data_IF_698471356296
#
_entry.id   IF_698471356296
#
_cell.length_a   1.000
_cell.length_b   1.000
_cell.length_c   1.000
_cell.angle_alpha   90.00
_cell.angle_beta   90.00
_cell.angle_gamma   90.00
#
_symmetry.space_group_name_H-M   'P 1'
#
loop_
_entity.id
_entity.type
_entity.pdbx_description
1 polymer ?
#
# COMPACT_ATOMS: atom_id res chain seq x y z
N UNK A 1 34.18 18.96 -13.96
CA UNK A 1 32.83 19.12 -14.18
C UNK A 1 31.95 18.13 -13.00
N UNK A 2 31.84 18.83 -11.92
CA UNK A 2 31.14 17.59 -11.06
C UNK A 2 29.68 17.92 -11.52
N UNK A 3 29.21 16.50 -11.54
CA UNK A 3 27.91 16.13 -12.09
C UNK A 3 27.02 17.08 -11.36
N UNK A 4 26.10 17.40 -11.65
CA UNK A 4 24.97 17.91 -10.82
C UNK A 4 24.06 16.56 -10.59
N UNK A 5 24.66 15.84 -9.49
CA UNK A 5 23.38 14.67 -8.90
C UNK A 5 22.04 15.15 -8.69
N UNK A 6 21.18 14.99 -9.44
CA UNK A 6 19.98 14.87 -9.81
C UNK A 6 18.87 14.64 -8.23
N UNK A 7 19.08 15.34 -7.54
CA UNK A 7 18.43 15.18 -6.06
C UNK A 7 17.08 14.00 -6.68
N UNK A 8 17.46 12.53 -6.22
CA UNK A 8 15.59 11.90 -5.91
C UNK A 8 14.53 12.51 -4.97
N UNK A 9 13.74 13.17 -5.96
CA UNK A 9 12.48 13.71 -4.94
C UNK A 9 11.45 13.11 -4.85
N UNK A 10 11.57 12.77 -3.40
CA UNK A 10 9.99 11.97 -2.79
C UNK A 10 8.66 12.37 -2.37
N UNK A 11 7.81 11.33 -2.54
CA UNK A 11 6.42 12.39 -1.99
C UNK A 11 6.19 10.87 -1.02
N UNK A 12 5.96 11.81 0.14
CA UNK A 12 6.07 10.31 1.94
C UNK A 12 4.64 10.75 2.12
N UNK A 13 3.95 9.46 2.24
CA UNK A 13 2.49 9.02 2.18
C UNK A 13 2.49 8.23 3.38
N UNK A 14 2.18 9.00 4.70
CA UNK A 14 1.60 8.04 5.81
C UNK A 14 0.95 8.99 6.77
N UNK A 15 -0.05 8.10 6.91
CA UNK A 15 -1.46 8.74 7.93
C UNK A 15 -1.16 9.23 9.23
N UNK A 16 -0.03 8.48 9.72
CA UNK A 16 0.51 8.89 10.77
C UNK A 16 2.09 9.81 10.85
N UNK A 17 1.65 11.52 11.36
CA UNK A 17 2.09 13.12 11.59
C UNK A 17 3.96 12.09 11.99
N UNK A 18 3.85 11.83 12.87
CA UNK A 18 5.30 11.42 13.48
C UNK A 18 6.05 10.34 12.96
N UNK A 19 5.58 9.70 12.39
CA UNK A 19 6.10 8.41 11.72
C UNK A 19 6.88 8.87 10.51
N UNK A 20 6.00 10.07 9.53
CA UNK A 20 6.12 10.89 8.26
C UNK A 20 7.24 11.39 8.82
N UNK A 21 7.34 12.17 9.81
CA UNK A 21 8.38 13.32 10.56
C UNK A 21 9.80 12.52 10.52
N UNK A 22 9.78 11.47 11.20
CA UNK A 22 10.96 10.29 11.37
C UNK A 22 11.59 9.85 9.77
N UNK A 23 10.76 9.69 8.99
CA UNK A 23 11.33 8.75 7.72
C UNK A 23 11.50 10.76 6.90
N UNK A 24 11.03 11.40 6.71
CA UNK A 24 11.82 12.64 6.46
C UNK A 24 12.67 12.85 6.62
N UNK A 25 12.69 13.15 8.60
CA UNK A 25 14.19 13.47 8.41
C UNK A 25 15.47 12.31 8.43
N UNK A 26 14.98 11.21 8.06
CA UNK A 26 15.58 10.04 7.60
C UNK A 26 16.30 10.11 6.53
N UNK A 27 15.32 10.42 5.11
CA UNK A 27 15.85 10.75 4.24
C UNK A 27 16.72 12.05 3.87
N UNK A 28 16.13 13.15 4.32
CA UNK A 28 16.93 14.08 4.37
C UNK A 28 18.49 14.04 5.08
N UNK A 29 18.66 13.31 5.99
CA UNK A 29 19.94 13.21 6.13
C UNK A 29 21.29 13.11 4.87
N UNK A 30 20.92 12.44 3.83
CA UNK A 30 21.13 12.40 2.72
C UNK A 30 21.21 13.53 2.04
N UNK A 31 22.56 13.56 1.10
CA UNK A 31 22.75 14.27 0.37
C UNK A 31 22.01 14.56 -0.78
N UNK A 32 21.61 13.30 -1.95
CA UNK A 32 20.39 13.09 -2.47
C UNK A 32 19.30 12.89 -3.02
N UNK A 33 18.62 13.18 -1.70
CA UNK A 33 17.09 12.58 -1.56
C UNK A 33 16.84 13.96 -0.63
N UNK A 34 15.28 14.15 -1.64
CA UNK A 34 14.70 15.43 -1.09
C UNK A 34 13.21 15.09 -0.54
N UNK A 35 12.55 14.81 0.24
CA UNK A 35 10.79 14.93 0.44
C UNK A 35 9.95 16.13 -0.06
N UNK A 36 9.71 16.12 -1.44
CA UNK A 36 9.38 17.90 -2.32
C UNK A 36 7.68 17.51 -1.37
N UNK A 37 7.20 16.73 -0.79
CA UNK A 37 5.60 16.58 -0.74
C UNK A 37 5.77 15.22 0.24
N UNK A 38 4.34 15.40 1.54
CA UNK A 38 3.74 15.01 2.31
C UNK A 38 2.63 14.42 1.89
N UNK A 39 1.80 13.72 2.53
CA UNK A 39 0.20 13.02 1.97
C UNK A 39 -0.22 12.35 3.37
N UNK A 40 -1.17 12.51 3.91
CA UNK A 40 -1.87 11.63 4.88
C UNK A 40 -2.86 10.46 4.62
N UNK A 41 -3.27 10.62 3.15
CA UNK A 41 -4.23 9.77 2.95
C UNK A 41 -3.98 9.68 1.06
N UNK A 42 -4.90 8.64 0.56
CA UNK A 42 -4.34 8.43 -0.48
C UNK A 42 -5.19 9.24 -1.70
N UNK A 43 -6.05 10.23 -1.38
CA UNK A 43 -6.13 11.28 -2.16
C UNK A 43 -5.45 12.21 -2.30
N UNK A 44 -5.24 12.50 -1.12
CA UNK A 44 -3.59 13.73 -0.93
C UNK A 44 -2.56 13.00 -1.99
N UNK A 45 -2.36 11.98 -1.52
CA UNK A 45 -1.37 11.60 -2.55
C UNK A 45 -1.37 11.53 -3.93
N UNK A 46 -2.44 11.26 -4.71
CA UNK A 46 -3.02 11.51 -5.78
C UNK A 46 -2.70 12.31 -6.63
N UNK A 47 -3.33 13.71 -5.28
CA UNK A 47 -3.14 15.04 -5.84
C UNK A 47 -1.74 15.81 -6.31
N UNK A 48 -0.97 15.50 -4.88
CA UNK A 48 0.23 15.76 -4.91
C UNK A 48 1.50 14.96 -5.96
N UNK A 49 1.17 14.10 -6.30
CA UNK A 49 1.18 12.89 -7.39
C UNK A 49 1.72 13.64 -8.55
N UNK A 50 0.60 14.30 -9.10
CA UNK A 50 -0.09 15.37 -10.41
C UNK A 50 0.62 16.40 -10.45
N UNK A 51 0.73 16.72 -9.38
CA UNK A 51 1.00 18.35 -9.25
C UNK A 51 2.74 18.57 -9.07
N UNK A 52 3.60 17.50 -8.42
CA UNK A 52 4.83 17.67 -7.87
C UNK A 52 5.37 16.67 -8.94
N UNK A 53 4.72 15.74 -9.47
CA UNK A 53 5.36 14.91 -10.52
C UNK A 53 6.66 13.99 -9.98
N UNK A 54 6.96 13.57 -8.45
CA UNK A 54 7.75 13.10 -7.69
C UNK A 54 8.71 11.77 -8.55
N UNK A 55 10.18 11.82 -8.58
CA UNK A 55 10.94 10.88 -8.69
C UNK A 55 10.95 9.42 -8.30
N UNK A 56 9.81 9.67 -6.56
CA UNK A 56 9.76 8.06 -6.05
C UNK A 56 8.67 8.73 -4.96
N UNK A 57 7.36 7.45 -5.15
CA UNK A 57 6.34 7.99 -4.21
C UNK A 57 6.53 6.33 -3.25
N UNK A 58 6.65 6.91 -1.42
CA UNK A 58 7.04 6.35 -0.91
C UNK A 58 5.44 5.81 -0.12
N UNK A 59 4.80 4.98 0.17
CA UNK A 59 3.36 4.86 0.19
C UNK A 59 2.75 3.74 1.33
N UNK A 60 2.57 4.65 2.41
CA UNK A 60 1.75 3.42 2.98
C UNK A 60 0.33 2.82 2.80
N UNK A 61 0.10 1.61 2.80
CA UNK A 61 -0.87 0.98 2.65
C UNK A 61 -2.45 0.79 3.19
N UNK A 62 -1.90 1.37 4.92
CA UNK A 62 -2.92 1.46 5.75
C UNK A 62 -3.44 2.90 6.42
N UNK A 63 -4.01 3.44 5.21
CA UNK A 63 -4.52 5.04 5.55
C UNK A 63 -6.18 4.89 5.46
N UNK A 64 -6.79 5.89 6.06
CA UNK A 64 -8.11 6.67 6.15
C UNK A 64 -8.24 6.98 4.70
N UNK A 65 -9.68 6.82 4.48
CA UNK A 65 -10.18 7.07 2.73
C UNK A 65 -10.17 6.17 1.60
N UNK A 66 -9.19 6.58 0.54
CA UNK A 66 -8.96 5.60 -0.23
C UNK A 66 -7.46 5.22 0.40
N UNK A 67 -6.91 3.78 0.52
CA UNK A 67 -6.04 2.87 1.15
C UNK A 67 -4.66 3.24 0.39
N UNK A 68 -3.70 3.25 0.60
CA UNK A 68 -2.53 3.26 -0.53
C UNK A 68 -2.09 1.91 -1.67
N UNK A 69 -3.12 1.01 -1.66
CA UNK A 69 -3.73 0.34 -2.63
C UNK A 69 -4.04 0.62 -3.40
N UNK A 70 -5.23 1.58 -3.63
CA UNK A 70 -5.83 2.00 -4.58
C UNK A 70 -5.37 3.45 -4.94
N UNK A 71 -4.93 4.40 -4.25
CA UNK A 71 -4.05 4.94 -4.65
C UNK A 71 -2.99 5.07 -5.23
N UNK A 72 -2.20 3.53 -5.24
CA UNK A 72 -1.04 3.07 -5.79
C UNK A 72 -1.72 2.62 -7.65
N UNK A 73 -2.43 1.96 -7.22
CA UNK A 73 -3.51 1.65 -9.22
C UNK A 73 -3.73 3.04 -9.54
N UNK A 74 -4.03 4.64 -8.88
CA UNK A 74 -4.81 5.41 -9.46
C UNK A 74 -3.60 6.11 -10.65
N UNK A 75 -2.50 6.03 -9.02
CA UNK A 75 -1.04 6.57 -9.92
C UNK A 75 -0.73 5.69 -10.85
N UNK A 76 -0.58 4.95 -11.02
CA UNK A 76 -0.20 3.87 -11.61
C UNK A 76 -0.82 3.99 -13.10
N UNK A 77 -2.49 4.00 -13.25
CA UNK A 77 -3.29 3.85 -14.29
C UNK A 77 -3.15 5.05 -15.04
N UNK A 78 -2.47 6.35 -14.23
CA UNK A 78 -2.45 7.57 -15.22
C UNK A 78 -0.75 7.96 -15.55
N UNK A 79 0.12 6.85 -14.76
CA UNK A 79 1.71 7.36 -15.35
C UNK A 79 1.98 5.57 -14.81
N UNK A 80 1.88 5.09 -16.18
CA UNK A 80 2.79 3.88 -15.92
C UNK A 80 4.00 3.11 -15.59
N UNK A 81 4.81 4.55 -15.61
CA UNK A 81 6.30 4.37 -15.29
C UNK A 81 6.73 5.36 -13.40
N UNK A 82 5.21 5.67 -13.24
CA UNK A 82 5.75 5.71 -11.87
C UNK A 82 6.16 4.97 -11.09
N UNK A 83 7.13 5.68 -9.81
CA UNK A 83 8.04 4.32 -9.13
C UNK A 83 7.41 4.31 -7.78
N UNK A 84 6.77 3.44 -7.51
CA UNK A 84 6.35 3.54 -6.04
C UNK A 84 7.26 2.40 -4.82
N UNK A 85 7.55 2.90 -3.75
CA UNK A 85 7.62 1.69 -3.27
C UNK A 85 6.81 2.26 -1.39
N UNK A 86 6.21 0.14 -1.49
CA UNK A 86 5.30 0.25 -0.70
C UNK A 86 6.02 0.54 0.59
N UNK A 87 5.65 0.69 1.77
CA UNK A 87 6.23 0.37 3.29
C UNK A 87 4.86 0.63 3.96
N UNK A 88 4.74 -0.47 3.91
CA UNK A 88 3.88 -0.85 5.47
C UNK A 88 3.96 -1.89 6.60
N UNK A 89 3.34 -2.00 7.64
CA UNK A 89 3.21 -3.09 8.37
C UNK A 89 2.49 -4.21 8.00
N UNK A 90 2.47 -4.62 6.89
CA UNK A 90 2.00 -5.78 6.43
C UNK A 90 2.82 -6.75 5.85
N UNK A 91 3.32 -7.35 6.72
CA UNK A 91 4.67 -8.73 6.02
C UNK A 91 3.70 -10.00 5.91
N UNK A 92 2.97 -9.99 4.61
CA UNK A 92 2.46 -11.31 4.61
C UNK A 92 2.13 -11.27 2.61
N UNK A 93 1.95 -12.73 1.97
CA UNK A 93 2.06 -12.96 0.22
C UNK A 93 0.44 -11.85 0.19
N UNK A 94 -0.20 -11.58 0.76
CA UNK A 94 -1.35 -11.41 -0.24
C UNK A 94 -1.57 -9.70 -0.52
N UNK A 95 -0.78 -8.74 0.45
CA UNK A 95 -0.34 -7.46 0.38
C UNK A 95 0.43 -7.50 -0.45
N UNK A 96 1.99 -8.05 -0.50
CA UNK A 96 2.77 -8.05 -1.20
C UNK A 96 2.31 -8.71 -2.68
N UNK A 97 1.86 -9.17 -2.88
CA UNK A 97 1.34 -10.01 -4.56
C UNK A 97 0.07 -8.70 -4.61
N UNK A 98 -0.51 -8.05 -4.12
CA UNK A 98 -1.22 -7.07 -4.74
C UNK A 98 -0.84 -6.23 -5.30
N UNK A 99 0.52 -5.78 -4.44
CA UNK A 99 1.40 -4.36 -4.34
C UNK A 99 1.67 -4.36 -5.96
N UNK A 100 2.35 -6.15 -6.28
CA UNK A 100 3.21 -6.16 -7.03
C UNK A 100 2.61 -6.38 -8.71
N UNK A 101 1.63 -7.05 -8.35
CA UNK A 101 0.21 -7.24 -9.33
C UNK A 101 -0.02 -5.83 -9.95
N UNK A 102 0.20 -4.88 -9.36
CA UNK A 102 -0.56 -3.25 -9.92
C UNK A 102 0.60 -2.39 -10.54
N UNK A 103 1.97 -3.33 -10.49
CA UNK A 103 2.99 -2.78 -11.07
C UNK A 103 4.03 -1.77 -10.44
N UNK A 104 3.83 -1.85 -8.59
CA UNK A 104 4.84 -1.51 -7.65
C UNK A 104 5.78 -1.79 -7.75
N UNK A 105 6.91 -0.84 -7.91
CA UNK A 105 7.94 -1.60 -7.95
C UNK A 105 9.15 -1.30 -7.00
N UNK A 106 8.99 -1.53 -5.73
CA UNK A 106 8.96 -2.10 -4.30
C UNK A 106 8.27 -2.25 -3.25
N UNK A 107 9.18 -2.88 -2.27
CA UNK A 107 7.86 -3.40 -1.14
C UNK A 107 9.15 -3.30 0.61
N UNK A 108 8.71 -2.76 0.97
CA UNK A 108 9.53 -2.93 2.30
C UNK A 108 8.78 -2.74 3.55
N UNK A 109 9.22 -3.44 4.70
CA UNK A 109 8.19 -3.66 6.24
C UNK A 109 8.77 -2.05 6.69
N UNK A 110 7.40 -1.50 7.79
CA UNK A 110 7.43 -0.82 8.58
C UNK A 110 8.53 -1.25 9.70
N UNK A 111 8.95 -2.29 9.41
CA UNK A 111 9.40 -2.85 11.08
C UNK A 111 11.40 -2.85 10.88
N UNK A 112 11.35 -2.92 9.75
CA UNK A 112 12.85 -2.97 8.99
C UNK A 112 13.51 -1.61 8.52
N UNK A 113 11.97 -0.65 8.21
CA UNK A 113 12.23 0.43 7.16
C UNK A 113 13.31 1.67 7.43
N UNK A 114 13.77 1.33 8.93
CA UNK A 114 14.90 2.00 9.24
C UNK A 114 15.90 2.39 9.15
N UNK A 115 16.18 0.72 8.70
CA UNK A 115 17.51 0.45 7.84
C UNK A 115 17.67 0.24 6.70
N UNK A 116 16.84 0.18 5.29
CA UNK A 116 16.38 -0.07 4.38
C UNK A 116 16.04 0.80 3.73
N UNK A 117 15.13 2.11 3.83
CA UNK A 117 14.50 3.13 3.48
C UNK A 117 15.60 3.84 2.63
N UNK A 118 16.13 4.35 2.79
CA UNK A 118 17.24 5.35 2.12
C UNK A 118 17.65 4.43 0.61
N UNK A 119 18.30 2.79 1.15
CA UNK A 119 18.84 2.02 -0.04
C UNK A 119 17.47 1.82 -0.90
N UNK A 120 16.07 1.41 -0.41
CA UNK A 120 15.45 1.34 -1.39
C UNK A 120 14.70 1.98 -1.95
N UNK A 121 14.37 3.37 -1.85
CA UNK A 121 14.08 4.75 -2.19
C UNK A 121 15.41 5.20 -3.60
N UNK A 122 16.55 4.65 -3.20
CA UNK A 122 17.39 4.47 -4.75
C UNK A 122 17.56 3.91 -5.49
N UNK A 123 17.24 2.44 -5.11
CA UNK A 123 17.35 1.49 -5.79
C UNK A 123 16.09 1.50 -6.82
N UNK A 124 14.44 2.39 -5.53
CA UNK A 124 13.53 2.71 -6.89
C UNK A 124 13.44 3.58 -7.88
N UNK A 125 14.19 4.24 -7.51
CA UNK A 125 14.33 5.77 -7.98
C UNK A 125 15.66 5.68 -9.46
N UNK A 126 16.16 4.48 -9.51
CA UNK A 126 17.18 3.48 -10.86
C UNK A 126 16.11 3.11 -11.37
N UNK A 127 15.32 3.07 -11.47
CA UNK A 127 13.42 2.02 -11.87
C UNK A 127 14.28 -0.06 -11.92
N UNK A 128 14.82 0.35 -10.51
CA UNK A 128 15.00 -1.39 -10.28
C UNK A 128 14.47 -1.44 -9.07
N UNK A 129 13.78 -2.98 -9.22
CA UNK A 129 12.62 -3.34 -8.17
C UNK A 129 13.59 -3.65 -6.40
N UNK A 130 13.05 -3.32 -5.60
CA UNK A 130 13.17 -3.70 -4.37
C UNK A 130 12.30 -4.32 -3.58
N UNK A 131 12.90 -5.26 -2.89
CA UNK A 131 11.99 -6.07 -2.10
C UNK A 131 12.52 -6.33 -0.40
N UNK A 132 12.15 -6.12 0.29
CA UNK A 132 12.63 -6.23 1.81
C UNK A 132 13.09 -7.79 1.80
N UNK A 133 14.07 -8.02 2.63
CA UNK A 133 14.63 -9.29 2.79
C UNK A 133 13.43 -10.01 3.68
N UNK A 134 12.43 -9.54 4.56
CA UNK A 134 11.55 -10.20 5.43
C UNK A 134 10.31 -10.39 4.50
N UNK A 135 10.07 -9.68 3.14
CA UNK A 135 8.95 -10.25 2.34
C UNK A 135 9.86 -11.37 1.25
N UNK A 136 11.02 -11.40 0.78
CA UNK A 136 11.28 -13.07 0.19
C UNK A 136 10.93 -14.59 0.18
N UNK A 137 10.43 -14.39 1.63
CA UNK A 137 9.87 -16.10 1.61
C UNK A 137 8.86 -15.51 1.14
N UNK A 138 7.72 -14.49 1.03
CA UNK A 138 6.04 -14.18 0.21
C UNK A 138 6.42 -14.65 -1.21
N UNK A 139 7.21 -13.91 -1.83
CA UNK A 139 7.66 -13.71 -3.13
C UNK A 139 8.30 -14.68 -3.62
N UNK A 140 8.89 -15.75 -3.04
CA UNK A 140 8.79 -16.92 -3.69
C UNK A 140 7.65 -18.20 -3.79
N UNK A 141 6.95 -17.98 -2.44
CA UNK A 141 5.71 -18.75 -2.48
C UNK A 141 4.58 -18.17 -3.29
N UNK A 142 4.61 -16.96 -3.77
CA UNK A 142 3.80 -16.30 -5.33
C UNK A 142 3.26 -17.31 -6.48
N UNK A 143 4.06 -18.28 -6.98
CA UNK A 143 3.68 -19.13 -7.60
C UNK A 143 2.94 -20.31 -7.24
N UNK A 144 2.53 -20.61 -6.11
CA UNK A 144 1.98 -21.88 -5.36
C UNK A 144 0.74 -21.75 -5.19
N UNK A 145 0.05 -20.60 -4.50
CA UNK A 145 -1.14 -20.39 -3.99
C UNK A 145 -2.62 -19.98 -4.75
N UNK A 146 -2.98 -21.11 -5.21
CA UNK A 146 -4.99 -20.81 -5.40
C UNK A 146 -5.56 -19.88 -4.56
N UNK A 147 -5.20 -19.85 -3.49
CA UNK A 147 -6.20 -18.77 -1.98
C UNK A 147 -5.64 -17.35 -2.75
N UNK A 148 -4.21 -17.23 -3.20
CA UNK A 148 -3.98 -15.76 -3.44
C UNK A 148 -5.25 -15.77 -4.79
N UNK A 149 -5.57 -16.12 -5.45
CA UNK A 149 -6.60 -15.81 -6.66
C UNK A 149 -8.22 -15.42 -6.10
N UNK A 150 -8.37 -16.54 -5.26
CA UNK A 150 -9.70 -15.37 -4.61
C UNK A 150 -9.56 -13.72 -4.14
N UNK A 151 -8.53 -13.54 -3.80
CA UNK A 151 -8.47 -12.25 -2.66
C UNK A 151 -8.23 -10.80 -4.18
N UNK A 152 -7.52 -11.75 -5.38
CA UNK A 152 -6.91 -11.03 -6.73
C UNK A 152 -8.34 -10.44 -7.44
N UNK A 153 -9.24 -11.15 -7.50
CA UNK A 153 -10.48 -10.70 -7.88
C UNK A 153 -11.38 -9.95 -7.39
N UNK A 154 -11.48 -8.96 -5.69
CA UNK A 154 -11.16 -8.33 -5.59
C UNK A 154 -11.00 -6.69 -5.97
N UNK A 155 -11.57 -6.07 -6.58
CA UNK A 155 -10.98 -4.19 -6.42
C UNK A 155 -10.03 -3.67 -4.94
N UNK A 156 -9.60 -2.76 -5.05
CA UNK A 156 -8.60 -2.04 -3.81
C UNK A 156 -9.52 -2.61 -3.02
N UNK A 157 -10.84 -1.46 -3.07
CA UNK A 157 -11.95 -1.44 -1.88
C UNK A 157 -12.76 -1.84 -1.54
N UNK A 158 -12.80 -3.27 -2.48
CA UNK A 158 -13.68 -4.54 -1.63
C UNK A 158 -12.83 -5.59 -0.84
N UNK A 159 -11.39 -5.35 -1.15
CA UNK A 159 -10.34 -5.92 -0.23
C UNK A 159 -10.09 -5.40 0.59
N UNK A 160 -10.20 -3.76 0.97
CA UNK A 160 -10.18 -3.30 1.91
C UNK A 160 -11.86 -3.16 3.20
N UNK A 161 -12.65 -3.28 2.54
CA UNK A 161 -13.90 -3.53 3.41
C UNK A 161 -13.78 -4.62 3.91
N UNK A 162 -12.81 -5.71 2.99
CA UNK A 162 -13.03 -6.85 2.96
C UNK A 162 -12.38 -7.08 4.16
N UNK A 163 -10.75 -6.59 4.85
CA UNK A 163 -10.26 -6.49 6.04
C UNK A 163 -10.76 -6.16 7.07
N UNK A 164 -11.34 -4.88 6.46
CA UNK A 164 -11.87 -4.42 8.25
C UNK A 164 -13.15 -5.01 8.67
N UNK A 165 -13.50 -5.82 8.07
CA UNK A 165 -14.90 -6.47 8.39
C UNK A 165 -14.32 -7.78 8.73
N UNK A 166 -13.48 -8.28 8.76
CA UNK A 166 -12.78 -9.30 9.02
C UNK A 166 -12.19 -8.96 10.62
N UNK A 167 -11.38 -7.69 10.84
CA UNK A 167 -11.04 -6.88 12.21
C UNK A 167 -12.34 -6.58 12.87
N UNK A 168 -13.74 -6.89 12.61
CA UNK A 168 -14.83 -6.99 13.22
C UNK A 168 -15.92 -5.82 13.25
N UNK A 169 -15.48 -4.55 12.22
CA UNK A 169 -15.43 -3.46 12.08
C UNK A 169 -17.29 -2.99 11.35
N UNK A 170 -18.06 -2.76 12.15
CA UNK A 170 -19.21 -2.30 11.29
C UNK A 170 -19.22 -1.45 10.10
N UNK A 171 -20.57 -1.75 9.30
CA UNK A 171 -20.71 -1.22 8.30
C UNK A 171 -20.84 0.75 8.24
N UNK A 172 -21.00 1.13 9.48
CA UNK A 172 -20.92 2.13 9.69
C UNK A 172 -19.60 2.88 10.35
N UNK A 173 -18.99 2.20 10.92
CA UNK A 173 -17.26 2.29 11.36
C UNK A 173 -16.72 2.45 10.02
N UNK A 174 -17.08 1.34 9.36
CA UNK A 174 -16.07 1.53 7.75
C UNK A 174 -16.06 2.61 7.00
N UNK A 175 -17.52 2.86 6.89
CA UNK A 175 -17.92 4.23 6.07
C UNK A 175 -17.78 5.25 7.13
N UNK A 176 -17.57 5.61 7.91
CA UNK A 176 -16.74 6.69 8.72
C UNK A 176 -15.31 6.92 8.63
N UNK A 177 -14.57 5.65 7.95
CA UNK A 177 -13.22 5.53 8.09
C UNK A 177 -12.57 5.61 7.06
N UNK A 178 -13.64 5.10 5.89
CA UNK A 178 -13.40 5.11 4.81
C UNK A 178 -14.11 6.85 3.81
N UNK A 179 -14.59 7.37 4.40
CA UNK A 179 -15.13 8.38 4.19
C UNK A 179 -16.24 8.69 2.99
N UNK A 180 -17.24 7.49 3.37
CA UNK A 180 -17.97 6.96 2.11
C UNK A 180 -19.42 6.53 3.01
N UNK A 181 -20.98 6.54 1.84
CA UNK A 181 -22.14 6.30 2.54
C UNK A 181 -22.00 5.02 2.97
N UNK A 182 -22.77 4.75 4.24
CA UNK A 182 -22.74 2.88 4.59
C UNK A 182 -23.43 2.68 3.63
N UNK A 183 -24.26 3.21 3.03
CA UNK A 183 -25.17 2.22 1.56
C UNK A 183 -23.41 2.04 0.73
N UNK A 184 -22.71 2.45 0.07
CA UNK A 184 -21.87 2.12 -0.52
C UNK A 184 -20.77 1.25 0.13
N UNK A 185 -20.66 1.12 1.30
CA UNK A 185 -20.09 0.41 2.33
C UNK A 185 -21.56 -1.66 2.45
N UNK A 186 -22.44 -1.43 2.44
CA UNK A 186 -23.00 -2.44 2.08
C UNK A 186 -23.02 -3.14 0.64
N UNK A 187 -23.19 -2.12 -0.44
CA UNK A 187 -22.69 -2.48 -1.77
C UNK A 187 -20.85 -3.26 -1.76
N UNK A 188 -20.18 -2.91 -1.18
CA UNK A 188 -18.96 -3.50 -1.30
C UNK A 188 -19.00 -4.86 -0.72
N UNK A 189 -19.58 -5.19 0.41
CA UNK A 189 -19.85 -6.01 1.30
C UNK A 189 -20.94 -6.64 0.44
N UNK A 190 -21.52 -6.43 0.08
CA UNK A 190 -22.40 -8.09 -0.98
C UNK A 190 -21.73 -8.37 -2.05
N UNK A 191 -20.96 -7.31 -2.95
CA UNK A 191 -19.74 -7.91 -4.05
C UNK A 191 -18.66 -8.93 -3.30
N UNK A 192 -18.25 -8.42 -2.55
CA UNK A 192 -17.12 -9.01 -2.01
C UNK A 192 -17.93 -10.35 -1.48
N UNK A 193 -18.48 -10.84 -0.37
CA UNK A 193 -19.10 -11.79 0.00
C UNK A 193 -19.50 -12.94 -1.31
N UNK A 194 -20.33 -12.45 -2.61
CA UNK A 194 -20.84 -13.03 -3.81
C UNK A 194 -19.13 -13.97 -4.33
N UNK A 195 -18.06 -13.24 -4.40
CA UNK A 195 -16.80 -13.27 -5.09
C UNK A 195 -16.27 -14.37 -3.91
N UNK A 196 -15.88 -13.90 -2.73
CA UNK A 196 -15.54 -14.70 -1.68
C UNK A 196 -16.04 -16.68 -1.66
N UNK A 197 -17.39 -16.16 -2.03
CA UNK A 197 -18.14 -17.16 -1.64
C UNK A 197 -18.49 -17.74 -0.02
N UNK A 198 -18.56 -16.04 0.78
CA UNK A 198 -18.77 -16.06 2.36
C UNK A 198 -20.04 -15.67 2.15
N UNK A 199 -20.92 -16.61 3.28
CA UNK A 199 -22.46 -16.93 3.50
C UNK A 199 -22.76 -15.26 4.36
N UNK A 200 -21.59 -15.40 5.44
CA UNK A 200 -21.36 -14.86 6.63
C UNK A 200 -20.39 -13.96 7.07
N UNK A 201 -20.32 -13.00 8.11
CA UNK A 201 -19.06 -12.25 8.50
C UNK A 201 -18.06 -13.31 9.41
N UNK A 202 -18.68 -14.29 9.45
CA UNK A 202 -17.79 -15.47 10.50
C UNK A 202 -17.10 -16.03 9.41
N UNK A 203 -17.58 -16.56 8.14
CA UNK A 203 -16.43 -17.22 7.43
C UNK A 203 -16.04 -16.03 6.70
N UNK A 204 -15.77 -14.86 6.52
CA UNK A 204 -15.44 -13.14 6.15
C UNK A 204 -13.75 -13.92 7.00
N UNK A 205 -14.40 -13.28 8.35
CA UNK A 205 -13.30 -13.66 9.42
C UNK A 205 -11.78 -14.79 9.12
N UNK A 206 -12.87 -16.29 9.09
CA UNK A 206 -12.12 -17.43 9.08
C UNK A 206 -11.30 -17.25 8.06
N UNK A 207 -11.98 -16.62 6.88
CA UNK A 207 -10.91 -16.78 4.87
C UNK A 207 -10.01 -15.78 5.50
N UNK A 208 -10.17 -14.76 6.06
CA UNK A 208 -9.39 -13.49 6.30
C UNK A 208 -7.79 -13.83 7.22
N UNK A 209 -8.20 -14.93 8.15
CA UNK A 209 -7.37 -15.51 8.95
C UNK A 209 -6.15 -16.94 8.19
N UNK A 210 -7.11 -17.31 7.57
CA UNK A 210 -6.83 -18.72 6.66
C UNK A 210 -5.84 -17.75 5.42
N UNK A 211 -6.08 -16.80 4.39
CA UNK A 211 -5.46 -16.05 3.88
C UNK A 211 -3.95 -15.14 4.34
N UNK A 212 -4.02 -15.20 5.74
CA UNK A 212 -3.31 -13.87 6.14
C UNK A 212 -3.03 -12.77 5.96
N UNK A 213 -4.88 -12.20 5.75
CA UNK A 213 -5.33 -10.51 5.72
C UNK A 213 -5.28 -10.23 7.07
N UNK A 214 -6.20 -10.88 8.28
CA UNK A 214 -5.72 -10.48 9.56
C UNK A 214 -4.92 -11.55 10.28
N UNK A 215 -4.45 -11.24 11.44
CA UNK A 215 -4.18 -12.52 12.59
C UNK A 215 -5.72 -12.30 13.47
N UNK A 216 -5.45 -13.66 13.96
CA UNK A 216 -6.53 -13.89 14.80
C UNK A 216 -6.21 -12.89 15.86
#
# INVERSE_FOLDING_TARGET
>A
MIGMQSNITVLLVDDHEVVRGGYRRLLESTDDIEVIAEAGNGEEAYSLYLEHQPGVVVMDLSMPGIGGLDASRRILARDREARILVFSVHENEVFLNRALDQGVLGYISKRSASRVMVEAVRQVAAGEPYIGQEMMPFLIKRKASADSQLVNGLSPREFEVFRLRAEGLSVNDIAQLLNVSPKTIGHHNTSLKQKLGAVNDAELTRLAIRLGVITP
#
